data_IF_934004182534
#
_entry.id   IF_934004182534
#
_cell.length_a   1.000
_cell.length_b   1.000
_cell.length_c   1.000
_cell.angle_alpha   90.00
_cell.angle_beta   90.00
_cell.angle_gamma   90.00
#
_symmetry.space_group_name_H-M   'P 1'
#
loop_
_entity.id
_entity.type
_entity.pdbx_description
1 polymer ?
#
# COMPACT_ATOMS: atom_id res chain seq x y z
N UNK A 1 -8.93 -9.86 -1.65
CA UNK A 1 -8.14 -11.01 -2.59
C UNK A 1 -8.34 -11.64 -3.14
N UNK A 2 -8.30 -11.88 -4.49
CA UNK A 2 -8.69 -12.89 -5.68
C UNK A 2 -7.32 -13.76 -6.01
N UNK A 3 -6.81 -14.70 -5.77
CA UNK A 3 -5.97 -15.16 -6.10
C UNK A 3 -6.21 -16.24 -7.51
N UNK A 4 -7.13 -15.72 -8.21
CA UNK A 4 -7.26 -16.36 -9.71
C UNK A 4 -7.07 -15.45 -10.72
N UNK A 5 -7.44 -13.59 -9.76
CA UNK A 5 -6.60 -12.82 -11.03
C UNK A 5 -5.58 -11.89 -10.60
N UNK A 6 -5.14 -12.11 -9.55
CA UNK A 6 -3.42 -11.66 -8.85
C UNK A 6 -2.65 -12.11 -8.59
N UNK A 7 -1.05 -12.06 -8.80
CA UNK A 7 -0.36 -12.74 -8.38
C UNK A 7 0.11 -10.97 -7.61
N UNK A 8 -0.09 -11.26 -6.01
CA UNK A 8 0.61 -10.62 -5.04
C UNK A 8 1.93 -10.90 -5.20
N UNK A 9 2.80 -10.08 -4.83
CA UNK A 9 4.19 -9.78 -4.42
C UNK A 9 4.10 -8.86 -3.25
N UNK A 10 4.93 -8.76 -2.33
CA UNK A 10 5.41 -8.05 -1.49
C UNK A 10 7.21 -8.30 -1.49
N UNK A 11 7.79 -7.45 -1.45
CA UNK A 11 8.57 -7.29 -1.32
C UNK A 11 8.98 -7.05 0.40
N UNK A 12 9.88 -8.57 1.29
CA UNK A 12 9.97 -8.35 2.53
C UNK A 12 11.17 -8.27 2.55
N UNK A 13 11.30 -7.38 3.68
CA UNK A 13 12.38 -6.87 4.40
C UNK A 13 11.94 -6.64 5.75
N UNK A 14 12.62 -7.49 6.75
CA UNK A 14 13.44 -7.40 7.79
C UNK A 14 13.29 -5.86 8.44
N UNK A 15 13.33 -5.64 9.82
CA UNK A 15 13.45 -4.43 10.20
C UNK A 15 12.05 -3.15 9.67
N UNK A 16 10.76 -3.53 10.09
CA UNK A 16 9.86 -2.45 10.52
C UNK A 16 9.95 -1.40 9.11
N UNK A 17 9.30 -2.12 8.60
CA UNK A 17 7.57 -1.07 7.80
C UNK A 17 7.64 -0.51 6.29
N UNK A 18 8.25 -0.92 5.40
CA UNK A 18 8.02 -1.10 4.36
C UNK A 18 8.23 -2.28 3.40
N UNK A 19 6.74 -2.70 3.53
CA UNK A 19 6.07 -3.79 2.79
C UNK A 19 5.06 -3.32 1.03
N UNK A 20 5.89 -3.16 -0.03
CA UNK A 20 5.25 -2.66 -1.14
C UNK A 20 4.90 -3.75 -1.35
N UNK A 21 3.32 -3.27 -1.72
CA UNK A 21 2.47 -4.06 -2.01
C UNK A 21 1.87 -3.88 -3.64
N UNK A 22 2.39 -5.11 -4.19
CA UNK A 22 1.96 -5.03 -5.47
C UNK A 22 1.08 -6.26 -5.64
N UNK A 23 -0.19 -5.66 -7.08
CA UNK A 23 -0.80 -6.85 -7.26
C UNK A 23 -1.11 -6.89 -8.81
N UNK A 24 -0.15 -7.88 -9.31
CA UNK A 24 0.45 -7.90 -11.07
C UNK A 24 -1.61 -8.78 -11.54
N UNK A 25 -1.61 -8.20 -12.16
CA UNK A 25 -2.63 -9.37 -13.22
C UNK A 25 -2.44 -10.37 -13.96
N UNK A 26 -2.45 -11.70 -13.67
CA UNK A 26 -2.44 -12.88 -14.47
C UNK A 26 -2.42 -12.70 -16.09
N UNK A 27 -1.01 -13.21 -16.46
CA UNK A 27 -0.83 -13.31 -18.04
C UNK A 27 -2.50 -13.30 -18.94
N UNK A 28 -2.67 -14.91 -18.01
CA UNK A 28 -4.39 -15.22 -18.77
C UNK A 28 -5.75 -14.31 -18.67
N UNK A 29 -5.49 -13.52 -17.33
CA UNK A 29 -6.67 -13.02 -17.13
C UNK A 29 -6.72 -11.56 -17.54
N UNK A 30 -5.69 -10.69 -18.30
CA UNK A 30 -5.35 -9.42 -18.78
C UNK A 30 -6.31 -9.35 -19.79
N UNK A 31 -7.12 -9.97 -20.22
CA UNK A 31 -8.34 -9.52 -21.09
C UNK A 31 -9.70 -8.87 -20.39
N UNK A 32 -9.98 -9.14 -19.28
CA UNK A 32 -10.85 -8.54 -18.00
C UNK A 32 -10.27 -7.24 -17.90
N UNK A 33 -9.05 -6.55 -18.68
CA UNK A 33 -9.07 -5.42 -18.15
C UNK A 33 -8.99 -4.63 -17.10
N UNK A 34 -8.65 -5.90 -16.24
CA UNK A 34 -8.17 -5.18 -14.63
C UNK A 34 -6.97 -4.57 -14.44
N UNK A 35 -7.04 -3.25 -13.70
CA UNK A 35 -5.61 -3.21 -13.28
C UNK A 35 -4.37 -3.82 -12.41
N UNK A 36 -3.02 -3.17 -12.74
CA UNK A 36 -2.11 -3.57 -11.90
C UNK A 36 -1.96 -2.64 -11.20
N UNK A 37 -1.82 -3.05 -9.80
CA UNK A 37 -1.73 -2.13 -8.68
C UNK A 37 -0.36 -2.18 -7.71
N UNK A 38 -0.15 -0.79 -7.61
CA UNK A 38 1.09 -1.24 -6.33
C UNK A 38 0.98 -0.23 -5.33
N UNK A 39 0.77 -0.67 -4.04
CA UNK A 39 0.64 0.50 -2.89
C UNK A 39 1.98 0.35 -2.06
N UNK A 40 2.51 2.12 -1.87
CA UNK A 40 3.44 2.41 -0.51
C UNK A 40 3.08 2.42 0.43
N UNK A 41 3.48 1.63 1.40
CA UNK A 41 2.86 1.92 2.84
C UNK A 41 3.77 3.14 3.61
N UNK A 42 3.75 4.27 4.34
CA UNK A 42 4.43 4.88 5.30
C UNK A 42 3.47 4.91 6.47
N UNK A 43 4.17 4.98 7.64
CA UNK A 43 3.56 5.47 9.13
C UNK A 43 4.15 6.79 9.81
N UNK A 44 3.15 7.16 10.17
CA UNK A 44 3.61 8.43 11.34
C UNK A 44 2.86 8.48 12.85
N UNK A 45 4.17 8.39 13.57
CA UNK A 45 3.60 8.30 14.72
C UNK A 45 2.72 9.18 15.49
N UNK A 46 1.91 9.16 16.30
CA UNK A 46 1.25 10.43 16.99
C UNK A 46 2.25 11.32 17.70
N UNK A 47 3.32 10.74 18.33
CA UNK A 47 4.39 11.54 18.58
C UNK A 47 5.16 12.31 17.36
N UNK A 48 5.46 11.55 16.21
CA UNK A 48 6.03 12.51 14.92
C UNK A 48 4.95 13.67 14.52
N UNK A 49 3.94 13.20 14.79
CA UNK A 49 3.00 14.00 14.33
C UNK A 49 3.14 15.27 15.14
N UNK A 50 3.17 15.11 16.42
CA UNK A 50 3.30 16.39 17.51
C UNK A 50 1.78 16.12 17.61
N UNK A 51 0.77 15.09 18.17
CA UNK A 51 -0.49 14.86 18.62
C UNK A 51 -0.59 14.20 19.54
N UNK A 52 -1.84 14.02 19.98
CA UNK A 52 -2.30 12.99 20.74
C UNK A 52 -3.46 12.58 20.46
N UNK A 53 -3.89 11.12 20.81
CA UNK A 53 -5.29 10.39 19.78
C UNK A 53 -6.51 10.86 19.96
N UNK A 54 -6.29 12.15 21.25
CA UNK A 54 -7.96 12.97 21.02
C UNK A 54 -7.80 13.48 20.47
N UNK A 55 -6.88 14.34 19.66
CA UNK A 55 -6.57 15.78 18.89
C UNK A 55 -6.53 15.10 17.33
N UNK A 56 -6.30 13.50 16.83
CA UNK A 56 -5.98 12.93 15.88
C UNK A 56 -7.36 12.69 15.46
N UNK A 57 -8.36 12.36 16.45
CA UNK A 57 -9.97 11.59 16.41
C UNK A 57 -10.67 12.57 15.62
N UNK A 58 -10.17 14.14 16.05
CA UNK A 58 -11.13 15.21 15.88
C UNK A 58 -10.64 15.83 14.36
N UNK A 59 -9.52 15.55 13.77
CA UNK A 59 -9.42 15.85 12.34
C UNK A 59 -9.45 14.96 11.37
N UNK A 60 -10.46 16.18 10.56
CA UNK A 60 -10.71 15.63 9.38
C UNK A 60 -9.41 15.18 8.04
N UNK A 61 -9.56 14.46 6.76
CA UNK A 61 -8.48 14.48 6.04
C UNK A 61 -7.61 15.68 5.72
N UNK A 62 -8.28 16.68 5.53
CA UNK A 62 -7.83 18.22 5.11
C UNK A 62 -6.70 18.38 5.78
N UNK A 63 -7.00 18.58 7.06
CA UNK A 63 -6.30 18.92 8.23
C UNK A 63 -4.87 17.69 8.53
N UNK A 64 -5.40 16.47 8.62
CA UNK A 64 -4.24 15.26 7.94
C UNK A 64 -3.25 15.83 7.16
N UNK A 65 -3.74 15.52 5.83
CA UNK A 65 -3.05 16.10 4.72
C UNK A 65 -2.40 17.10 4.80
N UNK A 66 -2.14 18.00 5.47
CA UNK A 66 -1.09 19.26 5.82
C UNK A 66 -0.25 18.86 6.57
N UNK A 67 -0.19 17.94 7.63
CA UNK A 67 0.78 17.77 8.70
C UNK A 67 2.07 18.05 8.20
N UNK A 68 2.79 18.33 8.62
CA UNK A 68 4.11 18.31 8.07
C UNK A 68 5.08 17.02 7.75
N UNK A 69 4.69 16.07 8.88
CA UNK A 69 5.21 15.04 8.90
C UNK A 69 4.36 13.53 8.04
N UNK A 70 3.36 14.15 7.59
CA UNK A 70 2.52 13.55 6.50
C UNK A 70 2.74 13.68 5.41
N UNK A 71 3.16 15.10 4.94
CA UNK A 71 3.23 15.43 3.73
C UNK A 71 5.13 15.22 3.34
N UNK A 72 6.00 14.81 4.33
CA UNK A 72 7.05 14.24 4.56
C UNK A 72 7.41 12.87 4.12
N UNK A 73 6.21 11.96 4.76
CA UNK A 73 6.05 10.85 4.26
C UNK A 73 5.09 10.45 2.70
N UNK A 74 4.57 11.06 2.22
CA UNK A 74 3.65 11.31 0.90
C UNK A 74 5.15 11.50 0.03
N UNK A 75 6.00 12.41 0.46
CA UNK A 75 7.08 12.47 -0.41
C UNK A 75 7.80 11.44 -0.99
N UNK A 76 8.58 10.98 0.12
CA UNK A 76 9.11 9.43 0.66
C UNK A 76 8.54 8.22 0.00
N UNK A 77 7.18 8.16 -0.33
CA UNK A 77 6.62 7.42 -0.65
C UNK A 77 6.11 7.33 -2.15
N UNK A 78 6.64 8.52 -2.34
CA UNK A 78 6.35 8.70 -4.50
C UNK A 78 7.57 8.63 -4.58
N UNK A 79 8.27 8.93 -4.24
CA UNK A 79 10.39 8.88 -4.72
C UNK A 79 10.31 7.19 -4.44
N UNK A 80 9.86 6.35 -3.35
CA UNK A 80 9.68 5.03 -3.52
C UNK A 80 8.61 4.15 -4.73
N UNK A 81 7.33 4.78 -4.76
CA UNK A 81 6.65 4.21 -5.84
C UNK A 81 7.45 5.04 -6.87
N UNK A 82 7.91 5.52 -7.45
CA UNK A 82 8.44 5.79 -9.08
C UNK A 82 9.72 5.00 -9.11
N UNK A 83 10.62 4.86 -7.72
CA UNK A 83 11.64 3.45 -8.42
C UNK A 83 11.05 2.50 -8.19
N UNK A 84 10.08 1.87 -7.69
CA UNK A 84 9.39 0.90 -8.23
C UNK A 84 8.46 0.39 -9.37
N UNK A 85 7.87 1.52 -10.25
CA UNK A 85 7.38 2.06 -11.23
C UNK A 85 8.76 1.27 -12.08
N UNK A 86 9.81 2.18 -12.31
CA UNK A 86 10.88 1.41 -13.08
C UNK A 86 10.76 0.20 -13.25
N UNK A 87 11.19 -0.35 -12.08
CA UNK A 87 11.56 -1.90 -11.81
C UNK A 87 10.42 -2.62 -12.56
N UNK A 88 8.68 -2.61 -12.30
CA UNK A 88 8.17 -3.17 -13.01
C UNK A 88 8.36 -2.84 -14.45
N UNK A 89 8.23 -1.57 -15.14
CA UNK A 89 8.07 -1.04 -16.11
C UNK A 89 9.66 -1.98 -16.96
N UNK A 90 10.34 -2.20 -16.47
CA UNK A 90 11.54 -2.95 -17.26
C UNK A 90 11.50 -4.17 -16.64
N UNK A 91 10.84 -5.00 -15.96
CA UNK A 91 10.45 -6.49 -15.68
C UNK A 91 9.10 -7.04 -16.88
N UNK A 92 8.23 -5.96 -17.21
CA UNK A 92 7.06 -6.38 -18.00
C UNK A 92 6.63 -5.56 -18.90
N UNK A 93 7.28 -4.36 -19.58
CA UNK A 93 7.36 -3.43 -20.70
C UNK A 93 6.36 -2.86 -20.11
N UNK A 94 5.58 -2.39 -21.56
CA UNK A 94 4.00 -2.00 -21.71
C UNK A 94 2.58 -2.38 -21.11
N UNK A 95 3.15 -3.72 -20.66
CA UNK A 95 1.73 -4.57 -20.45
C UNK A 95 0.96 -4.17 -19.17
N UNK A 96 1.05 -3.45 -18.28
CA UNK A 96 1.27 -3.49 -17.39
C UNK A 96 0.45 -2.04 -17.03
N UNK A 97 -1.00 -1.53 -16.50
CA UNK A 97 -1.85 -0.91 -16.23
C UNK A 97 -2.36 -0.23 -14.75
N UNK A 98 -0.99 0.07 -14.60
CA UNK A 98 0.02 -0.04 -13.52
C UNK A 98 -0.82 1.15 -12.61
N UNK A 99 -2.08 0.59 -11.57
CA UNK A 99 -1.68 2.18 -10.59
C UNK A 99 -1.51 2.42 -9.66
N UNK A 100 -0.93 2.94 -8.63
CA UNK A 100 -0.23 3.72 -7.88
C UNK A 100 -0.89 3.99 -6.53
N UNK A 101 -0.91 3.56 -5.06
CA UNK A 101 -1.25 4.47 -4.28
C UNK A 101 -0.13 4.48 -3.22
N UNK A 102 -0.03 6.06 -2.46
CA UNK A 102 0.58 6.55 -1.08
C UNK A 102 -0.10 6.22 -0.52
N UNK A 103 -0.28 5.59 0.78
CA UNK A 103 -1.04 5.34 1.84
C UNK A 103 -0.03 5.41 2.96
N UNK A 104 -0.63 6.99 3.99
CA UNK A 104 0.51 7.08 4.94
C UNK A 104 -1.16 6.78 6.13
N UNK A 105 -0.29 6.01 7.14
CA UNK A 105 -1.09 5.21 8.46
C UNK A 105 -0.49 6.43 9.45
N UNK A 106 -1.26 7.23 10.18
CA UNK A 106 -1.16 8.04 11.23
C UNK A 106 -1.48 7.51 12.43
N UNK A 107 -0.67 7.49 13.65
CA UNK A 107 -1.27 7.08 14.81
C UNK A 107 -1.39 5.58 15.25
N UNK A 108 -1.19 4.42 14.17
CA UNK A 108 -1.32 3.23 14.59
C UNK A 108 0.03 3.17 15.39
N UNK A 109 0.27 2.73 16.48
CA UNK A 109 1.61 2.02 17.28
C UNK A 109 1.65 0.51 17.37
N UNK A 110 0.23 -0.10 16.93
CA UNK A 110 0.44 -2.37 16.52
C UNK A 110 -0.49 -2.26 15.92
N UNK A 111 0.06 -3.27 14.81
CA UNK A 111 -0.90 -3.66 14.08
C UNK A 111 -1.44 -5.43 13.93
N UNK A 112 -2.53 -6.19 14.53
CA UNK A 112 -2.55 -7.64 14.47
C UNK A 112 -3.48 -7.93 12.95
N UNK A 113 -3.51 -8.89 12.81
CA UNK A 113 -3.83 -9.46 11.32
C UNK A 113 -4.18 -10.98 11.70
N UNK A 114 -4.73 -11.51 11.35
CA UNK A 114 -5.78 -12.93 11.06
C UNK A 114 -5.91 -13.01 10.09
N UNK A 115 -5.64 -14.35 9.65
CA UNK A 115 -6.74 -14.61 7.58
C UNK A 115 -7.97 -15.85 8.34
N UNK A 116 -9.17 -15.15 7.98
CA UNK A 116 -10.11 -16.59 7.64
C UNK A 116 -10.90 -17.00 6.96
N UNK A 117 -10.08 -18.03 6.34
CA UNK A 117 -10.95 -19.06 5.34
C UNK A 117 -11.80 -19.38 5.84
N UNK A 118 -13.30 -19.40 5.02
CA UNK A 118 -14.23 -19.85 5.18
C UNK A 118 -13.98 -21.58 5.35
N UNK A 119 -14.57 -22.78 6.05
CA UNK A 119 -15.16 -23.94 6.38
C UNK A 119 -15.32 -24.27 4.65
N UNK A 120 -14.25 -25.26 4.33
CA UNK A 120 -14.82 -26.17 2.98
C UNK A 120 -16.22 -26.01 2.47
N UNK A 121 -16.55 -25.02 1.17
CA UNK A 121 -17.54 -25.78 0.64
C UNK A 121 -17.40 -27.03 -0.25
N UNK A 122 -17.88 -28.03 0.51
CA UNK A 122 -17.83 -29.04 -0.25
C UNK A 122 -18.37 -29.27 -1.94
N UNK A 123 -17.74 -30.05 -2.47
CA UNK A 123 -18.61 -30.16 -3.81
C UNK A 123 -17.95 -30.80 -4.72
#
# INVERSE_FOLDING_TARGET
FDDTLYIMESEAEIERGHTDLTMIVRPDMRQYRVLDILIEFKFVSLQEAGLDGKALEKMDEEALRVLPAVQKKQQEAEAGLARYREKLKRKFGDVLRLHSFSVVAVGFERLVSYVSTPPGGHG
#
